data_IF_840687059161
#
_entry.id   IF_840687059161
#
_cell.length_a   1.000
_cell.length_b   1.000
_cell.length_c   1.000
_cell.angle_alpha   90.00
_cell.angle_beta   90.00
_cell.angle_gamma   90.00
#
_symmetry.space_group_name_H-M   'P 1'
#
loop_
_entity.id
_entity.type
_entity.pdbx_description
1 polymer ?
#
# COMPACT_ATOMS: atom_id res chain seq x y z
N UNK A 1 9.09 -7.72 10.95
CA UNK A 1 8.06 -7.45 9.36
C UNK A 1 8.19 -5.87 9.50
N UNK A 2 8.30 -5.01 8.09
CA UNK A 2 8.22 -4.15 8.37
C UNK A 2 7.08 -3.65 7.75
N UNK A 3 6.11 -2.57 8.49
CA UNK A 3 5.18 -1.82 7.39
C UNK A 3 4.87 -1.87 5.88
N UNK A 4 5.82 -1.93 5.42
CA UNK A 4 5.76 -1.65 4.00
C UNK A 4 5.86 -3.41 3.51
N UNK A 5 5.95 -4.43 3.92
CA UNK A 5 5.93 -5.44 4.10
C UNK A 5 4.65 -5.93 3.93
N UNK A 6 3.61 -6.01 4.75
CA UNK A 6 2.61 -6.21 5.08
C UNK A 6 1.64 -5.29 4.74
N UNK A 7 1.98 -4.23 4.25
CA UNK A 7 1.14 -3.50 3.07
C UNK A 7 0.78 -4.16 1.80
N UNK A 8 2.32 -4.84 1.29
CA UNK A 8 2.48 -5.13 0.10
C UNK A 8 1.75 -6.17 -0.21
N UNK A 9 2.03 -7.25 0.98
CA UNK A 9 1.66 -8.46 1.35
C UNK A 9 0.07 -8.37 1.04
N UNK A 10 -0.69 -7.79 1.84
CA UNK A 10 -2.00 -7.54 1.84
C UNK A 10 -2.81 -7.28 0.40
N UNK A 11 -1.82 -5.99 -0.24
CA UNK A 11 -2.69 -5.72 -1.22
C UNK A 11 -2.41 -6.63 -2.27
N UNK A 12 -1.13 -7.90 -2.75
CA UNK A 12 -0.98 -8.81 -3.07
C UNK A 12 -2.31 -9.66 -3.32
N UNK A 13 -2.50 -9.74 -2.25
CA UNK A 13 -3.22 -11.25 -1.82
C UNK A 13 -4.33 -11.01 -1.78
N UNK A 14 -4.71 -9.87 -2.04
CA UNK A 14 -6.06 -9.58 -2.28
C UNK A 14 -6.37 -9.16 -3.63
N UNK A 15 -5.20 -9.30 -4.60
CA UNK A 15 -5.40 -9.27 -6.06
C UNK A 15 -5.38 -7.54 -6.32
N UNK A 16 -4.95 -6.66 -5.41
CA UNK A 16 -5.30 -5.09 -6.14
C UNK A 16 -3.95 -4.54 -6.44
N UNK A 17 -4.36 -3.91 -7.29
CA UNK A 17 -3.26 -2.66 -7.75
C UNK A 17 -3.19 -1.37 -6.54
N UNK A 18 -2.09 -1.05 -6.30
CA UNK A 18 -1.77 0.28 -5.58
C UNK A 18 -2.91 1.14 -5.48
N UNK A 19 -3.16 1.50 -6.99
CA UNK A 19 -4.75 2.47 -7.58
C UNK A 19 -6.04 1.59 -6.14
N UNK A 20 -6.10 0.48 -6.63
CA UNK A 20 -7.50 -0.16 -6.21
C UNK A 20 -7.37 -0.05 -4.66
N UNK A 21 -5.96 -0.38 -4.23
CA UNK A 21 -5.79 -0.10 -2.20
C UNK A 21 -5.91 1.04 -1.72
N UNK A 22 -5.44 2.20 -2.99
CA UNK A 22 -5.20 3.77 -2.48
C UNK A 22 -6.86 4.23 -1.79
N UNK A 23 -7.86 3.93 -3.31
CA UNK A 23 -9.17 3.98 -2.95
C UNK A 23 -10.00 3.48 -1.73
N UNK A 24 -9.72 1.99 -1.74
CA UNK A 24 -10.29 1.80 -0.73
C UNK A 24 -9.96 2.36 0.72
N UNK A 25 -8.58 2.62 1.19
CA UNK A 25 -8.18 3.34 2.26
C UNK A 25 -8.38 4.55 2.17
N UNK A 26 -8.93 5.43 0.89
CA UNK A 26 -9.49 6.75 0.83
C UNK A 26 -8.40 7.66 0.79
N UNK A 27 -6.74 7.09 0.23
CA UNK A 27 -5.79 7.67 0.24
C UNK A 27 -5.41 8.32 -1.23
N UNK A 28 -4.15 8.90 -1.63
CA UNK A 28 -3.82 8.78 -3.14
C UNK A 28 -2.94 7.47 -3.58
N UNK A 29 -2.64 7.01 -4.52
CA UNK A 29 -1.84 5.96 -5.10
C UNK A 29 -0.75 6.50 -4.49
N UNK A 30 -0.19 7.45 -4.74
CA UNK A 30 1.04 8.35 -4.16
C UNK A 30 1.45 7.73 -2.90
N UNK A 31 0.49 7.94 -1.66
CA UNK A 31 0.84 7.49 -0.48
C UNK A 31 0.86 5.92 -0.76
N UNK A 32 0.42 5.04 -1.31
CA UNK A 32 0.54 3.86 -1.01
C UNK A 32 2.25 3.47 -1.50
N UNK A 33 2.11 3.93 -2.84
CA UNK A 33 3.76 3.80 -3.18
C UNK A 33 4.59 4.00 -2.11
N UNK A 34 5.01 5.24 -1.25
CA UNK A 34 5.08 5.68 -0.59
C UNK A 34 5.26 4.57 0.63
N UNK A 35 4.61 4.57 1.16
CA UNK A 35 4.63 3.38 2.31
C UNK A 35 5.13 2.19 1.53
N UNK A 36 5.04 1.60 0.06
CA UNK A 36 5.21 0.05 0.01
C UNK A 36 6.91 -0.03 -0.59
N UNK A 37 7.34 1.93 -0.62
CA UNK A 37 9.14 1.98 -0.64
C UNK A 37 9.94 1.90 0.79
N UNK A 38 8.96 2.46 1.71
CA UNK A 38 9.13 2.73 3.15
C UNK A 38 9.79 4.07 3.47
N UNK A 39 9.33 4.58 2.18
CA UNK A 39 9.44 6.45 2.54
C UNK A 39 9.01 6.94 3.74
N UNK A 40 7.83 6.53 4.28
CA UNK A 40 6.42 7.12 4.80
C UNK A 40 6.25 5.64 5.25
N UNK A 41 4.85 6.25 5.99
CA UNK A 41 4.03 4.99 7.15
C UNK A 41 2.62 5.33 6.89
N UNK A 42 1.68 4.49 7.15
CA UNK A 42 0.58 4.99 7.25
C UNK A 42 0.39 5.85 8.61
#
# INVERSE_FOLDING_TARGET
MEVKDIIYGLRVKKGLSQDALARKVMVTRQAVSRWENGETVP
#
